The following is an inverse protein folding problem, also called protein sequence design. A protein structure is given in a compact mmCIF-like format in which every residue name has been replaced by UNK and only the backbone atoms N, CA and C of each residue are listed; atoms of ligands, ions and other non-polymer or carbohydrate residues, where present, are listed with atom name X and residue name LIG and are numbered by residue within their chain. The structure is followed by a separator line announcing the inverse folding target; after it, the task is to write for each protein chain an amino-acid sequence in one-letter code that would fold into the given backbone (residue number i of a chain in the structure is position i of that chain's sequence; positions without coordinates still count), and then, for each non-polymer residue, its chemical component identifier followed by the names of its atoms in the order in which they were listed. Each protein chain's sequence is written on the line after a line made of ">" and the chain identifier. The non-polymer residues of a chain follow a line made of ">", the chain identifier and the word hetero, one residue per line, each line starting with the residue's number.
data_IF_891390255805
#
_entry.id   IF_891390255805
#
_cell.length_a   1.000
_cell.length_b   1.000
_cell.length_c   1.000
_cell.angle_alpha   90.00
_cell.angle_beta   90.00
_cell.angle_gamma   90.00
#
_symmetry.space_group_name_H-M   'P 1'
#
loop_
_entity.id
_entity.type
_entity.pdbx_description
1 polymer ?
#
# COMPACT_ATOMS: atom_id res chain seq x y z
N UNK A 1 -20.51 -3.96 -12.02
CA UNK A 1 -20.81 -4.98 -11.15
C UNK A 1 -19.76 -6.10 -10.89
N UNK A 2 -19.00 -6.63 -11.97
CA UNK A 2 -18.54 -7.83 -11.43
C UNK A 2 -17.14 -7.48 -10.72
N UNK A 3 -16.45 -5.86 -11.03
CA UNK A 3 -15.46 -5.60 -10.40
C UNK A 3 -15.62 -5.60 -8.86
N UNK A 4 -17.08 -4.85 -8.52
CA UNK A 4 -17.26 -4.70 -6.95
C UNK A 4 -17.50 -6.13 -6.24
N UNK A 5 -17.98 -6.94 -7.29
CA UNK A 5 -18.35 -8.71 -6.70
C UNK A 5 -16.82 -9.13 -6.68
N UNK A 6 -15.69 -9.39 -7.61
CA UNK A 6 -14.23 -9.46 -7.19
C UNK A 6 -13.81 -8.63 -5.79
N UNK A 7 -13.93 -7.50 -6.09
CA UNK A 7 -13.29 -6.80 -4.61
C UNK A 7 -14.02 -7.21 -2.90
N UNK A 8 -15.21 -7.44 -2.99
CA UNK A 8 -16.19 -7.82 -2.24
C UNK A 8 -15.39 -9.20 -1.91
N UNK A 9 -15.37 -10.38 -2.86
CA UNK A 9 -14.94 -11.37 -2.42
C UNK A 9 -13.69 -11.51 -1.96
N UNK A 10 -12.73 -11.12 -2.51
CA UNK A 10 -11.06 -11.24 -2.11
C UNK A 10 -11.05 -10.11 -1.05
N UNK A 11 -11.77 -9.23 -0.20
CA UNK A 11 -11.67 -8.90 0.89
C UNK A 11 -12.25 -9.39 1.88
N UNK A 12 -13.60 -9.87 1.55
CA UNK A 12 -13.94 -10.87 2.90
C UNK A 12 -12.97 -11.93 3.20
N UNK A 13 -12.76 -12.54 2.08
CA UNK A 13 -11.94 -13.86 2.27
C UNK A 13 -10.67 -13.69 2.92
N UNK A 14 -9.92 -13.12 2.03
CA UNK A 14 -8.19 -12.15 2.68
C UNK A 14 -8.50 -11.62 4.18
N UNK A 15 -9.50 -11.14 4.61
CA UNK A 15 -9.23 -9.97 5.71
C UNK A 15 -9.89 -11.47 7.06
N UNK A 16 -11.11 -11.87 6.94
CA UNK A 16 -11.66 -13.56 7.44
C UNK A 16 -10.18 -14.29 7.75
N UNK A 17 -9.91 -14.50 6.69
CA UNK A 17 -8.23 -15.67 6.57
C UNK A 17 -7.31 -14.90 8.03
N UNK A 18 -7.22 -13.91 7.79
CA UNK A 18 -6.32 -13.56 8.31
C UNK A 18 -7.02 -12.90 9.57
N UNK A 19 -8.11 -12.65 9.95
CA UNK A 19 -8.71 -12.44 11.63
C UNK A 19 -8.48 -14.01 12.17
N UNK A 20 -9.32 -15.13 11.82
CA UNK A 20 -9.04 -16.27 11.91
C UNK A 20 -8.06 -16.77 12.55
N UNK A 21 -6.63 -16.25 11.37
CA UNK A 21 -5.46 -16.60 12.06
C UNK A 21 -4.77 -15.96 13.27
N UNK A 22 -5.22 -14.54 13.48
CA UNK A 22 -4.88 -13.92 14.66
C UNK A 22 -5.63 -14.41 15.68
N UNK A 23 -6.87 -14.25 15.84
CA UNK A 23 -7.82 -15.45 16.79
C UNK A 23 -7.17 -16.86 16.87
N UNK A 24 -6.67 -17.45 16.52
CA UNK A 24 -6.17 -18.94 16.93
C UNK A 24 -4.74 -18.73 17.60
N UNK A 25 -3.74 -17.65 16.64
CA UNK A 25 -2.90 -17.41 17.11
C UNK A 25 -2.78 -17.08 18.86
N UNK A 26 -3.59 -15.71 19.02
CA UNK A 26 -3.88 -15.37 20.30
C UNK A 26 -4.40 -16.73 21.57
N UNK A 27 -5.47 -17.31 20.91
CA UNK A 27 -5.85 -18.61 21.76
C UNK A 27 -5.14 -19.82 22.52
N UNK A 28 -3.43 -19.02 21.08
CA UNK A 28 -2.67 -20.58 21.79
C UNK A 28 -2.87 -21.73 21.09
N UNK A 29 -3.42 -21.82 19.85
CA UNK A 29 -3.38 -22.99 18.90
C UNK A 29 -3.17 -22.33 17.70
N UNK A 30 -1.60 -22.56 17.62
CA UNK A 30 -1.25 -22.32 15.87
C UNK A 30 -1.29 -22.74 14.79
N UNK A 31 -1.65 -24.38 15.41
CA UNK A 31 -2.24 -25.61 14.56
C UNK A 31 -3.39 -25.63 14.02
N UNK A 32 -4.56 -24.57 14.21
CA UNK A 32 -5.61 -24.41 14.12
C UNK A 32 -5.41 -23.20 12.77
N UNK A 33 -4.67 -22.72 12.52
CA UNK A 33 -4.79 -21.76 11.64
C UNK A 33 -5.32 -22.27 9.85
N UNK A 34 -5.66 -21.12 8.82
CA UNK A 34 -5.69 -21.75 7.88
C UNK A 34 -4.46 -21.75 6.82
N UNK A 35 -3.71 -22.55 6.64
CA UNK A 35 -2.64 -22.56 6.08
C UNK A 35 -2.63 -22.83 4.26
N UNK A 36 -3.05 -22.05 3.35
CA UNK A 36 -3.00 -22.49 2.10
C UNK A 36 -1.84 -22.35 1.15
N UNK A 37 -1.56 -23.16 0.97
CA UNK A 37 0.05 -23.06 -0.01
C UNK A 37 -0.73 -23.00 -1.55
N UNK A 38 0.55 -21.80 -1.54
CA UNK A 38 0.48 -21.35 -3.51
C UNK A 38 0.45 -22.17 -4.35
N UNK A 39 0.31 -23.30 -4.09
CA UNK A 39 0.58 -24.43 -5.18
C UNK A 39 0.55 -24.00 -6.88
N UNK A 40 -0.04 -23.04 -7.21
CA UNK A 40 -0.21 -22.54 -8.84
C UNK A 40 1.25 -21.74 -8.99
N UNK A 41 1.77 -21.15 -7.77
CA UNK A 41 2.79 -20.54 -8.15
C UNK A 41 4.30 -21.09 -8.32
N UNK A 42 3.90 -22.30 -6.89
CA UNK A 42 4.87 -23.25 -6.35
C UNK A 42 5.13 -24.02 -7.79
N UNK A 43 4.37 -24.75 -8.63
CA UNK A 43 4.54 -24.98 -10.03
C UNK A 43 5.20 -24.12 -10.85
N UNK A 44 4.39 -22.92 -10.93
CA UNK A 44 5.08 -22.43 -11.71
C UNK A 44 6.62 -22.22 -11.47
N UNK A 45 7.15 -21.98 -10.89
CA UNK A 45 8.40 -22.52 -10.18
C UNK A 45 9.40 -23.62 -10.82
N UNK A 46 8.68 -24.74 -10.41
CA UNK A 46 8.63 -25.70 -10.48
C UNK A 46 8.70 -26.47 -12.57
N UNK A 47 7.75 -25.68 -13.40
CA UNK A 47 8.34 -25.59 -14.35
C UNK A 47 8.83 -24.47 -15.08
N UNK A 48 9.99 -23.89 -14.38
CA UNK A 48 10.90 -23.53 -14.36
C UNK A 48 12.18 -23.47 -14.27
N UNK A 49 12.19 -25.25 -13.57
CA UNK A 49 13.49 -25.97 -13.30
C UNK A 49 13.80 -25.67 -11.40
N UNK A 50 13.04 -25.25 -10.94
CA UNK A 50 13.08 -25.34 -9.24
C UNK A 50 12.99 -26.82 -9.08
N UNK A 51 13.60 -27.47 -8.33
CA UNK A 51 13.57 -28.99 -7.44
C UNK A 51 13.00 -28.77 -6.38
N UNK A 52 12.70 -27.27 -5.68
CA UNK A 52 12.52 -27.31 -4.16
C UNK A 52 11.32 -28.05 -4.04
N UNK A 53 10.58 -28.34 -4.69
CA UNK A 53 8.92 -28.51 -4.46
C UNK A 53 8.16 -30.02 -4.60
N UNK A 54 9.36 -30.63 -5.38
CA UNK A 54 9.48 -31.89 -5.68
C UNK A 54 8.43 -32.55 -6.75
N UNK A 55 7.62 -31.73 -7.31
CA UNK A 55 6.52 -31.50 -8.91
C UNK A 55 8.25 -31.45 -10.19
N UNK A 56 7.76 -33.26 -11.12
CA UNK A 56 9.00 -32.87 -12.05
C UNK A 56 8.19 -32.51 -13.49
N UNK A 57 8.32 -32.03 -14.48
CA UNK A 57 7.57 -31.69 -15.02
C UNK A 57 8.23 -30.26 -15.70
N UNK A 58 8.16 -30.18 -17.56
CA UNK A 58 8.89 -29.43 -18.26
C UNK A 58 10.46 -29.21 -17.84
N UNK A 59 11.30 -28.08 -16.97
CA UNK A 59 12.42 -27.60 -17.12
C UNK A 59 12.58 -28.39 -15.98
N UNK A 60 11.77 -28.59 -15.08
CA UNK A 60 12.14 -29.52 -13.27
C UNK A 60 12.30 -31.09 -13.78
N UNK A 61 12.09 -31.22 -15.05
CA UNK A 61 11.98 -32.53 -15.40
C UNK A 61 13.22 -32.79 -16.33
N UNK A 62 14.62 -33.30 -16.41
CA UNK A 62 15.92 -33.36 -16.98
C UNK A 62 15.29 -34.23 -18.59
N UNK A 63 14.14 -35.20 -18.62
CA UNK A 63 13.64 -35.72 -19.56
C UNK A 63 12.96 -35.27 -20.69
N UNK A 64 12.31 -33.71 -19.96
CA UNK A 64 11.82 -33.13 -20.38
C UNK A 64 11.47 -32.76 -22.17
N UNK A 65 10.73 -32.74 -22.88
CA UNK A 65 11.09 -31.82 -24.54
C UNK A 65 11.15 -30.37 -24.06
N UNK A 66 10.80 -29.86 -23.45
CA UNK A 66 11.37 -28.29 -22.76
C UNK A 66 12.54 -28.40 -22.46
N UNK A 67 13.20 -29.34 -21.42
CA UNK A 67 14.78 -29.34 -21.17
C UNK A 67 15.66 -29.89 -22.32
N UNK A 68 15.49 -31.26 -23.36
CA UNK A 68 16.08 -31.33 -23.72
C UNK A 68 16.54 -30.72 -25.42
N UNK A 69 15.33 -29.79 -25.43
CA UNK A 69 14.98 -28.67 -26.45
C UNK A 69 14.98 -29.70 -28.08
N UNK A 70 14.81 -30.76 -27.78
CA UNK A 70 14.41 -31.44 -29.00
C UNK A 70 13.54 -30.93 -30.08
N UNK A 71 14.06 -30.94 -31.57
CA UNK A 71 14.83 -31.85 -31.58
C UNK A 71 16.38 -30.86 -32.15
N UNK A 72 16.17 -29.59 -31.84
CA UNK A 72 17.72 -28.78 -32.27
C UNK A 72 18.54 -28.88 -30.91
N UNK A 73 17.94 -29.23 -29.95
CA UNK A 73 18.75 -28.84 -28.67
C UNK A 73 19.88 -28.00 -28.30
N UNK A 74 18.92 -26.74 -28.77
CA UNK A 74 19.48 -25.23 -28.26
C UNK A 74 19.37 -24.82 -27.39
N UNK A 75 19.43 -25.48 -25.82
CA UNK A 75 19.50 -25.05 -24.87
C UNK A 75 20.27 -24.46 -23.88
N UNK A 76 21.47 -24.06 -24.85
CA UNK A 76 22.98 -23.13 -24.11
C UNK A 76 23.22 -22.30 -22.92
N UNK A 77 21.57 -21.66 -22.44
CA UNK A 77 21.23 -21.11 -21.87
C UNK A 77 21.01 -21.64 -20.75
N UNK A 78 20.51 -22.86 -20.62
CA UNK A 78 20.01 -23.94 -19.86
C UNK A 78 20.43 -24.19 -18.17
N UNK A 79 21.69 -24.55 -18.31
CA UNK A 79 22.67 -25.03 -17.73
C UNK A 79 22.44 -24.19 -16.39
N UNK A 80 23.27 -22.80 -16.73
CA UNK A 80 23.30 -21.71 -16.03
C UNK A 80 21.82 -21.25 -15.20
N UNK A 81 20.97 -20.87 -16.14
CA UNK A 81 19.51 -20.94 -15.85
C UNK A 81 19.34 -21.49 -14.50
N UNK A 82 19.58 -23.20 -14.66
CA UNK A 82 19.19 -24.10 -13.68
C UNK A 82 20.00 -24.05 -12.51
N UNK A 83 21.07 -23.63 -12.52
CA UNK A 83 22.32 -23.25 -11.51
C UNK A 83 21.59 -22.27 -10.60
N UNK A 84 21.55 -20.92 -11.44
CA UNK A 84 20.74 -19.73 -11.05
C UNK A 84 19.65 -20.50 -9.97
N UNK A 85 18.20 -20.81 -10.86
CA UNK A 85 17.27 -21.03 -9.88
C UNK A 85 17.07 -22.19 -8.92
N UNK A 86 18.08 -22.90 -8.72
CA UNK A 86 18.51 -23.66 -7.36
C UNK A 86 19.30 -23.34 -6.47
N UNK A 87 20.02 -22.46 -7.03
CA UNK A 87 20.98 -21.64 -5.55
C UNK A 87 19.96 -21.66 -4.78
N UNK A 88 20.52 -21.91 -3.57
CA UNK A 88 19.01 -20.85 -2.38
C UNK A 88 19.95 -19.44 -1.81
N UNK A 89 21.34 -19.06 -2.80
CA UNK A 89 21.83 -17.56 -2.28
C UNK A 89 21.26 -16.10 -2.76
N UNK A 90 20.20 -16.25 -3.99
CA UNK A 90 19.93 -15.55 -4.57
C UNK A 90 18.30 -14.63 -4.58
N UNK A 91 17.85 -13.96 -5.29
CA UNK A 91 16.44 -14.22 -5.10
C UNK A 91 15.55 -14.41 -6.50
N UNK A 92 16.32 -14.85 -6.97
CA UNK A 92 15.14 -15.36 -8.54
C UNK A 92 14.69 -16.60 -7.92
N UNK A 93 13.19 -16.58 -8.16
CA UNK A 93 12.20 -17.13 -7.94
C UNK A 93 12.37 -17.94 -6.33
N UNK A 94 12.48 -16.91 -5.24
CA UNK A 94 12.23 -16.59 -3.98
C UNK A 94 11.18 -18.02 -3.71
N UNK A 95 11.60 -19.20 -2.92
CA UNK A 95 10.58 -19.66 -2.20
C UNK A 95 9.15 -19.03 -1.49
N UNK A 96 8.13 -19.84 -1.82
CA UNK A 96 6.87 -18.99 -1.73
C UNK A 96 5.94 -20.26 -0.52
N UNK A 97 5.00 -19.92 0.59
CA UNK A 97 4.52 -20.47 1.45
C UNK A 97 3.12 -19.50 1.60
N UNK A 98 2.62 -19.81 2.92
CA UNK A 98 1.20 -19.74 3.28
C UNK A 98 1.34 -18.14 3.55
N UNK A 99 1.96 -17.52 3.72
CA UNK A 99 2.33 -15.62 4.14
C UNK A 99 2.14 -15.21 2.75
N UNK A 100 3.12 -15.91 1.92
CA UNK A 100 2.67 -15.58 0.45
C UNK A 100 1.75 -15.71 0.11
N UNK A 101 0.94 -16.58 -0.30
CA UNK A 101 -0.79 -16.24 -0.60
C UNK A 101 -1.12 -15.51 -0.10
N UNK A 102 -1.37 -15.51 1.46
CA UNK A 102 -2.37 -14.15 2.24
C UNK A 102 -2.17 -13.04 1.16
N UNK A 103 -1.16 -12.61 1.39
CA UNK A 103 -0.49 -11.41 1.06
C UNK A 103 -0.60 -11.02 -0.79
N UNK A 104 -0.57 -11.92 -2.09
CA UNK A 104 -0.72 -12.29 -2.99
C UNK A 104 -2.20 -11.69 -3.36
N UNK A 105 -3.45 -12.32 -2.42
CA UNK A 105 -4.80 -12.12 -2.37
C UNK A 105 -4.96 -10.95 -1.56
N UNK A 106 -4.30 -10.07 -0.81
CA UNK A 106 -4.68 -8.67 -0.59
C UNK A 106 -4.19 -7.84 -1.70
N UNK A 107 -2.94 -7.47 -2.24
CA UNK A 107 -2.43 -7.39 -3.55
C UNK A 107 -3.26 -7.21 -4.77
N UNK A 108 -4.00 -8.64 -4.91
CA UNK A 108 -5.28 -8.44 -5.86
C UNK A 108 -6.18 -7.87 -5.77
N UNK A 109 -6.82 -7.68 -4.27
CA UNK A 109 -7.97 -6.85 -3.49
C UNK A 109 -7.51 -5.69 -4.01
N UNK A 110 -6.47 -5.07 -3.20
CA UNK A 110 -6.13 -3.52 -3.85
C UNK A 110 -5.63 -3.06 -4.81
N UNK A 111 -5.58 -3.91 -5.85
CA UNK A 111 -5.70 -3.82 -7.50
C UNK A 111 -6.82 -3.86 -8.35
N UNK A 112 -7.63 -4.68 -7.66
CA UNK A 112 -8.97 -4.22 -7.82
C UNK A 112 -10.12 -3.63 -7.32
N UNK A 113 -10.22 -3.11 -5.85
CA UNK A 113 -10.28 -2.36 -5.56
C UNK A 113 -10.20 -0.50 -6.50
N UNK A 114 -8.80 -0.59 -6.79
CA UNK A 114 -8.24 1.10 -7.47
C UNK A 114 -8.70 0.58 -9.02
N UNK A 115 -8.59 -0.28 -9.47
CA UNK A 115 -8.74 -0.18 -11.12
C UNK A 115 -10.84 0.09 -10.66
N UNK A 116 -11.17 -0.96 -9.73
CA UNK A 116 -13.14 -0.62 -9.46
C UNK A 116 -13.27 0.82 -9.45
N UNK A 117 -12.75 1.68 -8.82
CA UNK A 117 -13.17 3.10 -8.21
C UNK A 117 -12.31 3.84 -10.18
N UNK A 118 -11.18 3.54 -10.46
CA UNK A 118 -11.17 4.46 -12.09
C UNK A 118 -11.92 4.13 -12.71
N UNK A 119 -12.48 2.95 -13.18
CA UNK A 119 -12.84 2.28 -14.43
C UNK A 119 -14.79 2.76 -14.34
N UNK A 120 -14.83 3.00 -12.65
CA UNK A 120 -16.30 3.21 -12.26
C UNK A 120 -16.28 4.92 -12.73
N UNK A 121 -15.21 5.79 -12.19
CA UNK A 121 -15.06 7.44 -12.11
C UNK A 121 -15.22 7.79 -14.11
N UNK A 122 -14.40 6.46 -14.33
CA UNK A 122 -14.29 6.96 -16.07
C UNK A 122 -15.59 7.02 -16.72
N UNK A 123 -16.24 5.34 -16.41
CA UNK A 123 -17.38 5.19 -17.45
C UNK A 123 -18.82 5.94 -17.00
N UNK A 124 -18.85 6.67 -15.29
CA UNK A 124 -19.83 7.05 -15.28
C UNK A 124 -19.48 9.15 -15.15
N UNK A 125 -18.38 9.64 -15.86
CA UNK A 125 -18.07 11.03 -16.19
C UNK A 125 -18.91 11.47 -17.14
N UNK A 126 -19.12 10.96 -17.78
CA UNK A 126 -20.51 11.58 -19.06
C UNK A 126 -21.57 12.00 -18.37
N UNK A 127 -22.13 11.30 -17.26
CA UNK A 127 -22.77 11.07 -16.69
C UNK A 127 -23.51 9.61 -16.42
N UNK A 128 -24.47 10.17 -14.58
CA UNK A 128 -25.04 8.72 -14.21
C UNK A 128 -26.68 8.70 -14.00
N UNK A 129 -26.87 7.51 -13.05
CA UNK A 129 -28.83 8.12 -12.88
C UNK A 129 -28.88 8.89 -12.52
N UNK A 130 -27.56 9.49 -10.77
CA UNK A 130 -27.93 10.22 -10.38
C UNK A 130 -27.77 12.06 -10.82
N UNK A 131 -26.86 11.63 -11.50
CA UNK A 131 -26.48 13.02 -12.37
C UNK A 131 -26.47 13.02 -14.05
N UNK A 132 -27.44 12.97 -15.04
CA UNK A 132 -27.21 12.62 -16.44
C UNK A 132 -26.44 13.44 -16.64
N UNK A 133 -26.59 15.03 -16.30
CA UNK A 133 -25.98 16.02 -17.34
C UNK A 133 -23.93 16.20 -16.49
N UNK A 134 -23.75 15.35 -16.42
CA UNK A 134 -22.69 15.55 -15.62
C UNK A 134 -20.74 15.98 -16.58
N UNK A 135 -21.12 15.18 -17.76
CA UNK A 135 -20.19 15.85 -18.94
C UNK A 135 -20.19 18.01 -18.94
N UNK A 136 -21.32 17.86 -18.81
CA UNK A 136 -21.47 19.59 -18.94
C UNK A 136 -21.16 20.71 -17.98
N UNK A 137 -20.64 19.86 -16.52
CA UNK A 137 -19.34 20.41 -15.43
C UNK A 137 -18.23 20.18 -15.81
N UNK A 138 -18.06 19.46 -16.72
CA UNK A 138 -16.54 18.78 -16.47
C UNK A 138 -16.01 17.89 -15.89
N UNK A 139 -14.20 17.44 -15.57
CA UNK A 139 -13.83 16.87 -14.99
C UNK A 139 -13.54 16.82 -13.29
N UNK A 140 -13.70 18.26 -13.06
CA UNK A 140 -13.35 18.82 -11.49
C UNK A 140 -14.21 19.37 -11.68
N UNK A 141 -15.44 19.22 -10.25
CA UNK A 141 -16.28 20.19 -9.75
C UNK A 141 -16.84 19.28 -8.12
N UNK A 142 -17.70 20.55 -7.23
CA UNK A 142 -17.33 20.04 -5.66
C UNK A 142 -18.31 19.24 -5.77
N UNK A 143 -19.49 19.20 -5.77
CA UNK A 143 -20.81 18.60 -5.90
C UNK A 143 -22.28 19.36 -6.89
N UNK A 144 -22.52 18.19 -6.96
CA UNK A 144 -24.39 19.05 -7.65
C UNK A 144 -25.12 18.98 -6.42
N UNK A 145 -25.05 19.72 -5.48
CA UNK A 145 -25.35 20.19 -4.48
C UNK A 145 -26.02 19.39 -3.25
N UNK A 146 -26.56 19.72 -2.15
CA UNK A 146 -27.48 18.70 -1.19
C UNK A 146 -28.58 17.99 -1.63
N UNK A 147 -29.11 18.51 -3.07
CA UNK A 147 -30.88 17.72 -3.04
C UNK A 147 -30.07 16.27 -3.84
N UNK A 148 -31.38 15.55 -3.92
CA UNK A 148 -31.21 13.80 -4.37
C UNK A 148 -30.90 13.28 -3.02
N UNK A 149 -30.79 13.39 -2.13
CA UNK A 149 -29.76 13.11 -1.05
C UNK A 149 -28.45 13.03 -1.31
N UNK A 150 -27.82 14.01 -1.54
CA UNK A 150 -26.65 14.58 -1.36
C UNK A 150 -25.23 14.07 -2.42
N UNK A 151 -24.79 14.61 -3.27
CA UNK A 151 -23.60 14.58 -4.05
C UNK A 151 -22.16 14.90 -4.05
N UNK A 152 -21.75 14.43 -2.94
CA UNK A 152 -20.53 15.07 -2.29
C UNK A 152 -19.61 13.77 -3.46
N UNK A 153 -18.26 14.15 -3.81
CA UNK A 153 -17.51 13.48 -3.98
C UNK A 153 -18.45 12.59 -5.53
N UNK A 154 -18.62 13.44 -6.49
CA UNK A 154 -19.47 12.55 -7.59
C UNK A 154 -19.09 13.07 -8.91
N UNK A 155 -17.73 14.08 -8.91
CA UNK A 155 -17.23 14.30 -10.01
C UNK A 155 -16.36 12.96 -10.08
N UNK A 156 -15.55 12.76 -12.10
CA UNK A 156 -14.38 11.90 -12.36
C UNK A 156 -13.33 12.19 -11.61
N UNK A 157 -13.21 13.75 -11.47
CA UNK A 157 -11.96 13.67 -10.32
C UNK A 157 -12.15 13.44 -9.02
N UNK A 158 -13.10 13.67 -8.16
CA UNK A 158 -13.34 12.66 -7.39
C UNK A 158 -12.78 11.45 -6.94
N UNK A 159 -13.58 10.71 -8.09
CA UNK A 159 -13.13 8.87 -8.47
C UNK A 159 -11.36 8.88 -8.69
N UNK A 160 -10.76 9.44 -9.31
CA UNK A 160 -9.47 9.95 -9.31
C UNK A 160 -8.91 10.02 -7.63
N UNK A 161 -9.13 11.06 -7.20
CA UNK A 161 -8.62 11.32 -5.37
C UNK A 161 -9.04 10.06 -4.46
N UNK A 162 -9.97 9.42 -4.78
CA UNK A 162 -10.36 8.27 -3.62
C UNK A 162 -9.45 6.85 -4.28
N UNK A 163 -9.03 6.63 -5.83
CA UNK A 163 -8.53 6.11 -5.89
C UNK A 163 -7.03 5.78 -5.90
N UNK A 164 -6.27 7.00 -5.67
CA UNK A 164 -5.38 7.48 -5.25
C UNK A 164 -5.03 6.77 -3.61
N UNK A 165 -5.50 6.67 -3.00
CA UNK A 165 -5.37 6.30 -1.34
C UNK A 165 -5.49 4.92 -1.38
N UNK A 166 -6.40 3.95 -2.14
CA UNK A 166 -6.20 2.72 -2.50
C UNK A 166 -4.77 2.42 -3.23
N UNK A 167 -4.59 3.04 -4.32
CA UNK A 167 -3.17 2.86 -4.82
C UNK A 167 -1.57 3.11 -3.83
N UNK A 168 -1.86 4.09 -2.94
CA UNK A 168 -0.86 4.36 -2.04
C UNK A 168 -0.70 2.85 -0.61
N UNK A 169 -2.29 2.62 -0.73
CA UNK A 169 -2.29 1.03 0.31
C UNK A 169 -2.04 0.06 -0.25
N UNK A 170 -2.37 -0.03 -1.62
CA UNK A 170 -1.76 -1.25 -2.64
C UNK A 170 -0.64 -1.19 -2.81
N UNK A 171 0.60 0.11 -2.73
CA UNK A 171 1.61 -0.13 -3.30
C UNK A 171 2.50 -0.50 -1.37
N UNK A 172 1.83 0.12 -0.87
CA UNK A 172 2.42 -0.26 0.74
C UNK A 172 2.55 -1.72 0.79
N UNK A 173 1.00 -2.30 0.57
CA UNK A 173 0.96 -3.92 1.03
C UNK A 173 2.14 -4.47 0.14
N UNK A 174 2.37 -4.18 -1.43
CA UNK A 174 3.30 -4.39 -1.91
C UNK A 174 4.79 -4.52 -1.58
N UNK A 175 5.22 -3.16 -1.55
CA UNK A 175 6.70 -3.06 -0.71
C UNK A 175 6.81 -3.69 0.98
N UNK A 176 5.80 -3.68 1.64
CA UNK A 176 5.89 -4.11 2.98
C UNK A 176 6.20 -5.46 3.16
N UNK A 177 5.69 -6.36 2.05
CA UNK A 177 5.85 -7.52 1.15
C UNK A 177 6.91 -7.98 1.30
N UNK A 178 7.61 -7.47 0.26
CA UNK A 178 9.12 -7.00 -0.61
C UNK A 178 10.08 -7.04 0.39
N UNK A 179 9.43 -6.00 1.38
CA UNK A 179 10.80 -5.77 2.57
C UNK A 179 10.81 -6.84 3.63
N UNK A 180 10.07 -7.26 3.94
CA UNK A 180 9.99 -7.78 4.64
C UNK A 180 10.49 -9.22 4.62
N UNK A 181 10.02 -9.80 3.23
CA UNK A 181 10.68 -10.91 2.90
C UNK A 181 12.22 -10.91 2.54
N UNK A 182 12.22 -10.01 2.00
CA UNK A 182 14.28 -9.81 1.87
C UNK A 182 14.77 -9.44 3.21
N UNK A 183 14.36 -9.14 4.34
CA UNK A 183 14.83 -8.82 5.73
C UNK A 183 15.12 -9.72 6.40
N UNK A 184 14.49 -11.01 5.99
CA UNK A 184 14.29 -12.17 6.54
C UNK A 184 15.45 -13.09 5.69
N UNK A 185 15.38 -13.25 4.46
CA UNK A 185 16.10 -13.46 3.68
C UNK A 185 17.35 -13.22 4.26
N UNK A 186 18.05 -11.75 4.43
CA UNK A 186 19.58 -11.16 4.53
C UNK A 186 20.11 -11.63 6.02
N UNK A 187 19.32 -11.53 7.00
CA UNK A 187 19.29 -12.08 8.29
C UNK A 187 19.84 -13.55 8.42
N UNK A 188 18.87 -14.43 7.57
CA UNK A 188 19.22 -15.99 7.46
C UNK A 188 18.17 -16.54 8.26
N UNK A 189 16.95 -15.96 8.59
CA UNK A 189 16.34 -16.06 9.50
C UNK A 189 14.53 -16.60 8.74
N UNK A 190 14.26 -16.83 7.94
CA UNK A 190 13.34 -17.21 6.52
C UNK A 190 11.59 -17.48 7.07
N UNK A 191 12.22 -18.21 8.12
CA UNK A 191 11.17 -18.93 9.39
C UNK A 191 10.51 -17.65 9.59
N UNK A 192 11.09 -16.53 10.57
CA UNK A 192 10.55 -15.53 10.97
C UNK A 192 9.61 -14.70 9.90
N UNK A 193 9.72 -14.84 8.45
CA UNK A 193 8.61 -14.61 7.39
C UNK A 193 7.51 -15.84 7.49
N UNK A 194 7.95 -16.82 7.60
CA UNK A 194 6.89 -17.67 6.90
C UNK A 194 6.07 -18.03 8.38
N UNK A 195 6.51 -18.33 9.61
CA UNK A 195 5.61 -17.95 10.84
C UNK A 195 4.83 -16.70 10.84
N UNK A 196 5.29 -15.74 10.89
CA UNK A 196 4.57 -14.39 11.73
C UNK A 196 3.42 -14.19 10.61
N UNK A 197 3.95 -13.96 8.90
CA UNK A 197 3.20 -13.61 7.75
C UNK A 197 2.14 -14.04 7.84
N UNK A 198 1.67 -15.19 8.35
CA UNK A 198 -0.14 -15.27 8.05
C UNK A 198 -1.33 -14.94 9.04
N UNK A 199 -0.50 -14.01 9.97
CA UNK A 199 -1.90 -13.41 11.30
C UNK A 199 -1.03 -11.91 10.83
N UNK A 200 -2.11 -10.95 11.03
CA UNK A 200 -1.65 -9.57 11.17
C UNK A 200 -0.74 -8.97 12.19
N UNK A 201 -0.98 -9.74 13.27
CA UNK A 201 -0.10 -9.17 14.62
C UNK A 201 1.45 -9.51 14.22
N UNK A 202 1.67 -10.48 13.58
CA UNK A 202 2.86 -10.81 12.87
C UNK A 202 3.40 -9.50 12.13
N UNK A 203 3.07 -8.98 11.45
CA UNK A 203 3.07 -8.07 10.25
C UNK A 203 3.25 -6.76 11.15
N UNK A 204 2.41 -6.33 12.44
CA UNK A 204 2.82 -5.25 12.93
C UNK A 204 4.06 -5.62 14.30
N UNK A 205 4.21 -7.03 14.64
CA UNK A 205 4.97 -6.83 16.08
C UNK A 205 6.70 -6.91 15.40
N UNK A 206 6.66 -8.52 14.27
CA UNK A 206 8.05 -8.65 13.83
C UNK A 206 8.40 -8.37 12.51
N UNK A 207 7.99 -7.21 12.00
CA UNK A 207 7.83 -6.34 10.80
C UNK A 207 8.16 -4.41 11.69
N UNK A 208 7.15 -4.01 11.67
CA UNK A 208 6.87 -2.69 11.65
C UNK A 208 7.77 -2.68 12.97
N UNK A 209 6.89 -3.05 14.79
CA UNK A 209 7.66 -2.51 15.75
C UNK A 209 9.04 -3.39 15.54
N UNK A 210 9.53 -4.04 15.19
CA UNK A 210 10.71 -4.86 15.64
C UNK A 210 11.61 -4.05 14.67
N UNK A 211 11.25 -3.07 13.42
CA UNK A 211 12.38 -3.10 12.18
C UNK A 211 12.75 -1.70 13.14
N UNK A 212 11.37 -0.62 13.34
CA UNK A 212 11.60 0.16 13.69
C UNK A 212 12.85 0.63 14.73
N UNK A 213 13.01 -0.19 15.90
CA UNK A 213 13.78 0.25 16.81
C UNK A 213 15.40 0.87 17.04
N UNK A 214 16.06 1.01 15.43
CA UNK A 214 17.04 1.30 15.72
C UNK A 214 17.14 2.94 14.63
N UNK A 215 15.84 2.49 14.28
CA UNK A 215 15.88 4.56 12.96
C UNK A 215 14.55 4.85 14.56
N UNK A 216 14.24 4.66 15.68
CA UNK A 216 13.81 5.71 16.43
C UNK A 216 14.64 6.22 17.57
N UNK A 217 16.05 5.26 17.97
CA UNK A 217 16.96 5.56 18.41
C UNK A 217 18.29 6.40 16.95
N UNK A 218 17.72 6.89 16.34
CA UNK A 218 18.55 7.23 15.49
C UNK A 218 18.98 8.51 16.32
N UNK A 219 18.54 9.94 17.05
CA UNK A 219 18.80 10.56 18.53
C UNK A 219 17.98 10.08 19.28
N UNK A 220 18.48 10.47 20.66
CA UNK A 220 17.72 10.46 21.75
C UNK A 220 18.49 11.16 22.63
N UNK A 221 18.09 10.85 24.19
CA UNK A 221 18.60 11.85 25.70
C UNK A 221 20.31 11.63 25.41
N UNK A 222 20.82 10.69 25.16
CA UNK A 222 22.47 10.41 25.14
C UNK A 222 23.14 10.67 24.12
N UNK A 223 22.71 11.35 22.53
CA UNK A 223 23.27 11.49 21.91
C UNK A 223 22.78 11.21 20.40
N UNK A 224 22.98 11.18 19.27
CA UNK A 224 22.78 11.09 18.34
C UNK A 224 23.75 10.37 16.84
N UNK A 225 23.30 9.80 15.71
CA UNK A 225 23.97 8.93 15.15
C UNK A 225 23.51 9.09 13.68
N UNK A 226 24.11 8.45 12.71
CA UNK A 226 24.04 9.16 11.19
C UNK A 226 22.58 8.68 10.74
N UNK A 227 21.23 7.81 11.30
CA UNK A 227 20.21 7.47 11.27
C UNK A 227 19.05 8.69 11.88
N UNK A 228 19.96 9.52 12.73
CA UNK A 228 19.02 10.90 12.99
C UNK A 228 18.32 11.35 12.45
N UNK A 229 18.84 11.88 10.49
CA UNK A 229 18.01 12.89 9.71
C UNK A 229 16.71 11.37 8.89
N UNK A 230 16.74 10.02 9.40
CA UNK A 230 16.07 9.53 9.23
C UNK A 230 14.91 9.33 10.00
N UNK A 231 15.49 9.41 10.97
CA UNK A 231 14.11 9.35 12.30
C UNK A 231 13.53 10.81 12.61
N UNK A 232 14.15 11.97 11.96
CA UNK A 232 13.57 13.04 12.07
C UNK A 232 12.27 13.03 10.75
N UNK A 233 12.79 12.81 9.94
CA UNK A 233 12.33 12.29 8.52
C UNK A 233 11.03 11.49 8.66
N UNK A 234 10.98 10.44 9.77
CA UNK A 234 10.20 9.67 10.06
C UNK A 234 9.31 10.19 10.63
N UNK A 235 9.35 11.20 11.85
CA UNK A 235 8.14 11.87 12.49
C UNK A 235 7.80 12.89 11.82
N UNK A 236 8.44 13.80 10.81
CA UNK A 236 7.69 14.77 9.91
C UNK A 236 7.09 14.28 9.06
N UNK A 237 7.14 12.69 8.18
CA UNK A 237 6.04 11.87 7.61
C UNK A 237 4.67 12.11 8.57
N UNK A 238 4.77 11.42 9.56
CA UNK A 238 3.74 11.37 10.54
C UNK A 238 2.92 12.72 10.54
N UNK A 239 3.87 13.70 10.54
CA UNK A 239 3.08 15.46 10.83
C UNK A 239 2.06 15.44 9.81
N UNK A 240 2.85 15.29 8.30
CA UNK A 240 2.71 16.00 7.06
C UNK A 240 1.26 14.72 7.10
N UNK A 241 1.43 13.26 7.05
CA UNK A 241 0.52 12.72 6.92
C UNK A 241 -0.93 13.28 8.23
N UNK A 242 -0.63 12.95 8.94
CA UNK A 242 -2.03 13.75 10.30
C UNK A 242 -2.34 14.89 9.99
N UNK A 243 -1.63 16.07 9.26
CA UNK A 243 -2.05 17.46 8.76
C UNK A 243 -2.80 17.46 7.87
N UNK A 244 -2.83 16.38 6.68
CA UNK A 244 -3.64 16.08 5.95
C UNK A 244 -5.47 15.36 6.67
N UNK A 245 -5.02 15.19 7.57
CA UNK A 245 -6.90 14.71 8.07
C UNK A 245 -7.48 16.07 8.29
N UNK A 246 -6.72 17.40 8.58
CA UNK A 246 -7.63 18.41 8.80
C UNK A 246 -8.06 18.37 7.58
N UNK A 247 -7.58 18.65 6.22
CA UNK A 247 -8.39 19.17 5.38
C UNK A 247 -9.05 17.92 4.55
N UNK A 248 -8.68 16.72 5.14
CA UNK A 248 -9.45 15.68 4.35
C UNK A 248 -11.18 15.28 5.35
N UNK A 249 -10.72 15.66 6.41
CA UNK A 249 -12.08 15.37 7.76
C UNK A 249 -12.95 16.80 7.60
N UNK A 250 -12.15 17.94 7.78
CA UNK A 250 -12.85 19.13 8.61
C UNK A 250 -13.27 19.58 6.98
N UNK A 251 -14.03 20.27 6.53
CA UNK A 251 -14.89 20.51 5.30
C UNK A 251 -14.89 22.49 5.26
N UNK A 252 -15.22 22.84 4.25
CA UNK A 252 -15.16 24.51 4.06
C UNK A 252 -16.16 25.58 4.98
N UNK A 253 -17.13 24.68 5.04
CA UNK A 253 -18.07 25.76 5.61
C UNK A 253 -17.10 26.44 6.98
N UNK A 254 -16.87 25.29 7.70
CA UNK A 254 -16.04 25.99 9.15
C UNK A 254 -15.31 26.92 8.93
N UNK A 255 -14.42 26.12 8.33
CA UNK A 255 -13.36 27.28 7.75
C UNK A 255 -13.14 28.28 7.67
N UNK A 256 -14.01 28.95 6.58
CA UNK A 256 -15.04 30.01 6.13
C UNK A 256 -15.24 30.84 7.26
N UNK A 257 -16.25 30.21 8.28
CA UNK A 257 -16.82 31.12 9.28
C UNK A 257 -15.93 31.52 10.18
N UNK A 258 -14.53 30.62 10.42
CA UNK A 258 -13.37 31.11 11.25
C UNK A 258 -12.82 32.43 10.68
N UNK A 259 -12.79 32.06 9.38
CA UNK A 259 -11.75 33.20 8.90
C UNK A 259 -12.57 34.50 8.98
N UNK A 260 -13.50 34.86 8.76
CA UNK A 260 -14.58 35.80 8.87
C UNK A 260 -14.24 36.19 9.98
N UNK A 261 -14.46 35.94 11.16
CA UNK A 261 -14.16 36.01 12.60
C UNK A 261 -12.63 36.86 12.58
N UNK A 262 -11.99 35.96 12.02
CA UNK A 262 -10.65 36.58 11.92
C UNK A 262 -10.10 37.69 11.11
N UNK A 263 -10.94 37.81 10.23
CA UNK A 263 -11.31 39.24 8.97
C UNK A 263 -12.04 40.22 10.18
N UNK A 264 -12.90 40.14 10.91
CA UNK A 264 -13.65 40.97 11.85
C UNK A 264 -12.20 41.57 12.85
N UNK A 265 -11.63 40.18 13.50
CA UNK A 265 -10.26 41.09 14.46
C UNK A 265 -9.48 41.40 13.97
N UNK A 266 -8.64 41.41 12.21
CA UNK A 266 -7.81 42.26 11.75
C UNK A 266 -8.33 43.63 11.98
N UNK A 267 -9.62 44.00 10.72
CA UNK A 267 -9.92 45.30 11.18
C UNK A 267 -10.19 46.03 12.18
N UNK A 268 -10.66 45.44 13.46
CA UNK A 268 -10.99 46.13 14.73
C UNK A 268 -9.84 45.94 15.63
N UNK A 269 -8.53 45.51 15.17
CA UNK A 269 -7.87 45.99 15.83
C UNK A 269 -6.90 46.93 15.94
N UNK A 270 -6.48 47.38 16.66
CA UNK A 270 -5.60 48.67 16.65
C UNK A 270 -4.20 48.65 16.15
N UNK A 271 -3.57 49.48 15.41
CA UNK A 271 -2.01 49.16 14.90
C UNK A 271 -2.19 47.78 13.75
N UNK A 272 -3.29 47.28 13.48
CA UNK A 272 -3.33 46.36 12.24
C UNK A 272 -2.94 47.46 10.83
N UNK A 273 -1.73 47.47 10.20
CA UNK A 273 -1.70 48.09 9.52
C UNK A 273 -1.74 47.36 7.80
N UNK A 274 -1.61 47.71 7.18
CA UNK A 274 -2.56 46.98 5.78
C UNK A 274 -3.52 45.97 5.55
N UNK A 275 -4.18 46.21 4.56
CA UNK A 275 -5.28 45.82 4.41
C UNK A 275 -5.33 44.35 3.25
N UNK A 276 -5.63 43.20 3.36
CA UNK A 276 -5.28 41.90 2.11
C UNK A 276 -5.65 42.63 0.71
N UNK A 277 -4.76 42.65 0.12
CA UNK A 277 -4.92 42.58 -1.47
C UNK A 277 -6.03 42.14 -2.05
N UNK A 278 -6.11 40.90 -1.68
CA UNK A 278 -6.89 39.40 -1.75
C UNK A 278 -7.45 39.66 -0.39
N UNK A 279 -8.90 39.35 -0.36
CA UNK A 279 -10.11 38.70 -0.15
C UNK A 279 -9.77 37.52 0.77
N UNK A 280 -8.93 37.60 2.33
CA UNK A 280 -8.87 35.32 3.01
C UNK A 280 -10.30 34.88 2.84
N UNK A 281 -10.28 33.76 2.21
CA UNK A 281 -11.39 32.94 1.84
C UNK A 281 -10.61 31.65 2.44
N UNK A 282 -11.24 30.64 2.56
CA UNK A 282 -11.00 29.52 2.42
C UNK A 282 -10.97 28.38 1.33
N UNK A 283 -9.96 27.40 1.41
CA UNK A 283 -9.81 26.68 0.26
C UNK A 283 -11.09 26.38 -0.31
N UNK A 284 -11.06 26.00 -2.05
CA UNK A 284 -12.43 25.86 -2.66
C UNK A 284 -12.38 23.97 -1.85
N UNK A 285 -13.42 23.74 -2.41
CA UNK A 285 -14.13 21.94 -1.75
C UNK A 285 -12.57 21.05 -2.33
N UNK A 286 -12.74 21.74 -3.69
CA UNK A 286 -12.02 20.77 -5.07
C UNK A 286 -10.30 20.92 -4.38
N UNK A 287 -9.86 22.01 -3.78
CA UNK A 287 -8.70 22.87 -3.64
C UNK A 287 -7.96 21.56 -2.10
N UNK A 288 -9.04 21.49 -1.40
CA UNK A 288 -9.26 20.92 -0.17
C UNK A 288 -8.95 19.48 0.14
N UNK A 289 -9.63 18.88 -0.78
CA UNK A 289 -9.15 17.16 -1.39
C UNK A 289 -8.05 16.95 -1.62
N UNK A 290 -7.35 18.10 -3.07
CA UNK A 290 -6.36 18.20 -3.19
C UNK A 290 -4.69 18.45 -2.52
N UNK A 291 -5.24 19.19 -1.24
CA UNK A 291 -3.87 19.94 -0.49
C UNK A 291 -4.24 18.55 0.67
N UNK A 292 -5.12 18.35 0.91
CA UNK A 292 -5.19 16.80 1.97
C UNK A 292 -4.95 15.73 1.00
N UNK A 293 -4.91 15.31 -0.28
CA UNK A 293 -4.32 14.21 -0.82
C UNK A 293 -2.83 14.04 -0.94
N UNK A 294 -2.26 15.20 -1.35
CA UNK A 294 -1.23 16.31 -1.21
C UNK A 294 -0.24 15.69 -0.04
N UNK A 295 -0.48 16.41 1.23
CA UNK A 295 -0.15 15.76 2.57
C UNK A 295 -0.03 14.82 2.71
N UNK A 296 -1.29 13.70 2.51
CA UNK A 296 -1.07 12.31 2.94
C UNK A 296 0.05 11.47 1.88
N UNK A 297 -0.30 11.85 0.69
CA UNK A 297 0.89 11.11 -0.26
C UNK A 297 2.07 11.50 0.26
N UNK A 298 2.95 12.82 0.85
CA UNK A 298 4.12 13.37 1.31
C UNK A 298 4.60 12.57 2.15
N UNK A 299 3.50 12.26 3.37
CA UNK A 299 3.83 12.08 4.65
C UNK A 299 3.85 10.47 4.63
N UNK A 300 2.65 9.65 3.69
CA UNK A 300 2.84 8.40 3.72
C UNK A 300 4.61 7.88 3.24
N UNK A 301 4.54 8.25 2.08
CA UNK A 301 5.90 8.24 1.54
C UNK A 301 7.48 8.33 1.92
N UNK A 302 7.26 9.74 2.46
CA UNK A 302 8.63 10.58 3.62
C UNK A 302 8.38 9.32 4.91
N UNK A 303 7.25 8.87 5.26
CA UNK A 303 7.37 8.28 6.46
C UNK A 303 7.57 6.85 6.23
N UNK A 304 7.44 5.53 5.08
CA UNK A 304 7.70 4.81 4.68
C UNK A 304 9.16 4.53 4.04
N UNK A 305 9.30 5.59 3.72
CA UNK A 305 10.97 5.67 2.67
C UNK A 305 11.93 6.16 4.13
N UNK A 306 11.86 6.43 5.21
CA UNK A 306 12.64 6.72 6.27
C UNK A 306 12.96 5.34 6.77
N UNK A 307 11.49 4.44 7.17
CA UNK A 307 11.77 3.50 7.96
C UNK A 307 12.52 2.50 7.30
N UNK A 308 12.08 1.95 5.69
CA UNK A 308 12.65 1.61 4.84
C UNK A 308 14.15 1.53 4.97
N UNK A 309 14.40 2.73 4.49
CA UNK A 309 16.03 2.63 4.14
C UNK A 309 16.92 2.68 5.89
N UNK A 310 16.16 3.15 7.03
CA UNK A 310 16.78 3.12 8.48
C UNK A 310 17.07 1.75 8.97
N UNK A 311 16.38 1.29 8.71
CA UNK A 311 15.62 -0.44 8.82
C UNK A 311 16.52 -1.69 7.98
N UNK A 312 16.81 -0.98 6.82
CA UNK A 312 17.82 -2.01 6.45
C UNK A 312 19.16 -1.46 6.82
N UNK A 313 19.86 -0.14 6.39
CA UNK A 313 21.12 0.25 6.61
C UNK A 313 21.82 -0.14 8.03
N UNK A 314 20.90 -0.08 8.91
CA UNK A 314 21.17 -0.33 10.21
C UNK A 314 21.66 -1.57 10.25
N UNK A 315 21.18 -2.89 9.86
CA UNK A 315 21.61 -3.78 9.76
C UNK A 315 22.43 -4.50 8.77
N UNK A 316 22.42 -3.67 7.62
CA UNK A 316 23.65 -4.44 6.43
C UNK A 316 24.34 -2.97 5.98
N UNK A 317 25.36 -2.71 7.01
CA UNK A 317 25.71 -1.44 6.59
C UNK A 317 26.79 -1.26 5.07
#
# INVERSE_FOLDING_TARGET
>A
SHLSWVSLFLGFHTLGLYVHNDCEMALGSPDKQILVEPVFAQWIQAIHGKTLYGVSTLLSNPDSIATTAWPNHGNVWLPGWLEAINSGTNSLFLTIGPGDFLVHHAIALGLHVTTLILVKGALDARGSKLMPDKKDFGYSFPCDGPGRGGTCDISAWDSFYLATFWMLNTLGWVTFYWHWKHLAIWSGNVAQFNESSTYLMGWFRDYLWLNSAQLINGYNPMGTNNLAVWAWMFLFGHLAWAVSFMFLITWRGYWQELIETLLWAHENTPLSFGYPKDKPVALSIVQARLVGLTHFTVGYIATYGAFLIASTASRFP
#
